data_IF_238287735030
#
_entry.id   IF_238287735030
#
_cell.length_a   1.000
_cell.length_b   1.000
_cell.length_c   1.000
_cell.angle_alpha   90.00
_cell.angle_beta   90.00
_cell.angle_gamma   90.00
#
_symmetry.space_group_name_H-M   'P 1'
#
loop_
_entity.id
_entity.type
_entity.pdbx_description
1 polymer ?
#
# COMPACT_ATOMS: atom_id res chain seq x y z
N UNK A 1 12.46 5.24 -2.12
CA UNK A 1 13.22 4.45 -1.68
C UNK A 1 12.61 2.77 -2.19
N UNK A 2 13.95 2.00 -1.98
CA UNK A 2 13.83 0.92 -3.04
C UNK A 2 13.25 -0.24 -1.31
N UNK A 3 12.06 -1.12 -1.66
CA UNK A 3 11.73 -2.03 -0.68
C UNK A 3 12.52 -2.85 -0.10
N UNK A 4 12.81 -3.70 1.09
CA UNK A 4 13.10 -4.76 1.22
C UNK A 4 12.31 -5.78 0.96
N UNK A 5 12.82 -6.82 1.07
CA UNK A 5 11.80 -8.28 0.74
C UNK A 5 10.57 -8.48 1.68
N UNK A 6 10.90 -8.02 2.57
CA UNK A 6 9.50 -8.04 3.69
C UNK A 6 8.54 -7.24 3.49
N UNK A 7 9.31 -6.26 3.35
CA UNK A 7 8.32 -4.86 2.63
C UNK A 7 7.43 -4.71 1.48
N UNK A 8 8.52 -5.42 0.77
CA UNK A 8 7.81 -5.42 -0.69
C UNK A 8 6.41 -6.90 -0.73
N UNK A 9 6.91 -7.75 -0.14
CA UNK A 9 6.29 -8.98 -0.05
C UNK A 9 4.80 -8.27 1.10
N UNK A 10 4.86 -7.35 2.01
CA UNK A 10 3.98 -6.88 2.59
C UNK A 10 3.25 -6.23 1.79
N UNK A 11 3.72 -5.18 0.51
CA UNK A 11 3.04 -4.20 -0.34
C UNK A 11 2.18 -5.63 -1.26
N UNK A 12 3.13 -6.35 -1.65
CA UNK A 12 2.24 -6.99 -2.63
C UNK A 12 1.08 -7.77 -2.18
N UNK A 13 1.10 -8.61 -0.96
CA UNK A 13 -0.08 -8.95 -0.11
C UNK A 13 -0.90 -8.44 -0.02
N UNK A 14 -1.06 -6.88 0.57
CA UNK A 14 -1.97 -5.85 0.86
C UNK A 14 -2.38 -5.48 -0.90
N UNK A 15 -1.74 -5.27 -2.24
CA UNK A 15 -2.07 -5.11 -3.31
C UNK A 15 -3.26 -5.98 -3.84
N UNK A 16 -2.59 -7.63 -3.50
CA UNK A 16 -3.34 -8.87 -3.96
C UNK A 16 -5.16 -8.92 -3.22
N UNK A 17 -5.29 -8.24 -1.81
CA UNK A 17 -6.35 -8.40 -0.81
C UNK A 17 -7.02 -7.08 -0.26
N UNK A 18 -6.49 -6.56 0.92
CA UNK A 18 -6.74 -5.24 0.94
C UNK A 18 -7.35 -3.87 0.67
N UNK A 19 -6.32 -3.80 -0.77
CA UNK A 19 -6.38 -2.78 -1.66
C UNK A 19 -7.74 -2.24 -1.96
N UNK A 20 -8.41 -3.60 -2.33
CA UNK A 20 -9.76 -3.57 -3.15
C UNK A 20 -10.66 -3.02 -1.65
N UNK A 21 -10.64 -2.58 -0.81
CA UNK A 21 -11.47 -2.07 -0.12
C UNK A 21 -11.00 -0.88 0.90
N UNK A 22 -9.97 -0.43 0.64
CA UNK A 22 -9.50 1.10 0.51
C UNK A 22 -10.54 1.83 -0.20
N UNK A 23 -10.99 3.04 1.40
CA UNK A 23 -11.92 4.44 0.56
C UNK A 23 -11.29 5.21 1.87
N UNK A 24 -11.32 6.22 0.98
CA UNK A 24 -10.77 7.65 1.84
C UNK A 24 -11.84 8.54 1.47
N UNK A 25 -12.30 9.58 2.30
CA UNK A 25 -13.36 10.26 2.60
C UNK A 25 -12.66 11.65 1.61
N UNK A 26 -13.56 12.13 0.74
CA UNK A 26 -13.08 13.20 -0.15
C UNK A 26 -13.47 14.56 0.21
N UNK A 27 -12.23 14.43 1.16
CA UNK A 27 -11.18 16.07 1.47
C UNK A 27 -9.93 15.96 1.40
N UNK A 28 -9.89 17.06 1.82
CA UNK A 28 -7.94 17.22 1.53
C UNK A 28 -7.23 16.88 2.75
N UNK A 29 -5.91 16.38 2.69
CA UNK A 29 -5.24 15.42 3.17
C UNK A 29 -3.45 15.84 3.11
N UNK A 30 -2.97 16.21 4.20
CA UNK A 30 -1.47 16.19 4.13
C UNK A 30 -1.00 14.81 3.91
N UNK A 31 0.22 14.87 3.28
CA UNK A 31 0.62 13.56 2.85
C UNK A 31 0.91 12.19 4.15
N UNK A 32 1.33 12.85 5.32
CA UNK A 32 1.79 12.61 6.46
C UNK A 32 0.50 11.88 7.07
N UNK A 33 -0.62 12.67 6.91
CA UNK A 33 -1.91 11.80 7.33
C UNK A 33 -2.26 10.85 6.26
N UNK A 34 -1.74 10.37 4.74
CA UNK A 34 -2.12 9.63 4.01
C UNK A 34 -1.26 8.47 4.24
N UNK A 35 0.03 8.56 4.92
CA UNK A 35 1.17 7.73 5.08
C UNK A 35 0.36 6.97 6.18
N UNK A 36 -0.20 7.28 7.73
CA UNK A 36 -1.11 6.57 8.57
C UNK A 36 -1.93 5.70 8.07
N UNK A 37 -2.77 6.29 7.77
CA UNK A 37 -3.67 5.97 6.96
C UNK A 37 -3.56 4.65 6.31
N UNK A 38 -2.48 5.07 5.33
CA UNK A 38 -2.11 3.55 4.11
C UNK A 38 -1.28 2.67 5.29
N UNK A 39 0.02 3.05 6.15
CA UNK A 39 0.34 2.26 7.17
C UNK A 39 -0.78 1.57 7.94
N UNK A 40 -1.68 1.68 8.58
CA UNK A 40 -2.46 1.28 8.96
C UNK A 40 -3.35 -0.36 8.73
N UNK A 41 -3.98 0.00 7.31
CA UNK A 41 -4.29 -0.89 6.29
C UNK A 41 -3.41 -2.00 5.69
N UNK A 42 -2.29 -1.74 5.86
CA UNK A 42 -1.02 -2.86 5.37
C UNK A 42 -0.58 -3.54 6.39
N UNK A 43 -0.56 -2.85 7.64
CA UNK A 43 -0.12 -3.26 9.21
C UNK A 43 -1.62 -4.38 9.77
N UNK A 44 -2.73 -3.87 9.55
CA UNK A 44 -3.79 -4.75 9.40
C UNK A 44 -3.86 -6.27 8.73
N UNK A 45 -3.34 -6.16 7.16
CA UNK A 45 -4.13 -7.00 6.23
C UNK A 45 -2.46 -7.99 6.33
N UNK A 46 -1.47 -7.54 7.15
CA UNK A 46 -0.16 -8.53 7.03
C UNK A 46 -0.15 -9.16 8.74
N UNK A 47 -1.32 -8.58 9.26
CA UNK A 47 -1.17 -8.66 11.17
C UNK A 47 -0.59 -10.14 11.32
N UNK A 48 -1.82 -11.17 10.61
CA UNK A 48 -1.80 -12.73 10.48
C UNK A 48 -0.32 -13.48 10.54
N UNK A 49 0.89 -12.94 9.86
CA UNK A 49 2.06 -13.26 9.65
C UNK A 49 3.02 -12.92 10.55
N UNK A 50 2.46 -12.16 11.94
CA UNK A 50 2.86 -11.59 13.22
C UNK A 50 3.80 -10.03 12.68
N UNK A 51 4.22 -10.10 14.08
CA UNK A 51 4.85 -8.57 14.37
C UNK A 51 5.82 -7.97 13.40
N UNK A 52 6.86 -8.73 13.16
CA UNK A 52 7.82 -8.46 12.25
C UNK A 52 7.65 -8.06 10.82
N UNK A 53 6.16 -8.65 10.55
CA UNK A 53 6.29 -8.40 9.31
C UNK A 53 5.10 -7.02 9.35
N UNK A 54 3.96 -6.91 10.31
CA UNK A 54 3.05 -5.77 10.37
C UNK A 54 3.83 -4.19 10.83
N UNK A 55 5.00 -4.67 11.55
CA UNK A 55 5.43 -3.84 12.15
C UNK A 55 6.32 -3.21 10.93
N UNK A 56 6.61 -3.55 9.81
CA UNK A 56 7.33 -3.10 8.36
C UNK A 56 6.58 -2.42 6.90
N UNK A 57 5.28 -2.16 7.79
CA UNK A 57 3.94 -1.55 6.97
C UNK A 57 4.57 0.13 6.56
N UNK A 58 5.61 0.82 7.20
CA UNK A 58 5.56 2.46 6.92
C UNK A 58 6.18 2.10 5.60
N UNK A 59 7.34 1.70 4.92
CA UNK A 59 7.56 2.05 3.97
C UNK A 59 7.27 1.77 2.69
N UNK A 60 6.28 0.32 2.71
CA UNK A 60 5.04 0.12 1.83
C UNK A 60 4.36 1.38 1.82
N UNK A 61 3.76 1.91 2.86
CA UNK A 61 2.75 2.75 2.62
C UNK A 61 3.37 4.07 2.03
N UNK A 62 4.39 4.37 2.50
CA UNK A 62 4.52 5.69 1.60
C UNK A 62 5.09 5.33 0.40
N UNK A 63 5.71 4.17 -0.20
CA UNK A 63 6.13 3.90 -1.28
C UNK A 63 4.67 4.09 -2.56
N UNK A 64 3.78 3.38 -1.87
CA UNK A 64 2.36 2.80 -2.40
C UNK A 64 1.98 4.41 -2.20
N UNK A 65 2.23 5.25 -1.29
CA UNK A 65 1.08 6.28 -1.42
C UNK A 65 1.94 7.26 -2.55
N UNK A 66 3.01 7.56 -2.85
CA UNK A 66 3.54 8.34 -3.74
C UNK A 66 3.53 7.62 -5.18
N UNK A 67 2.79 5.94 -5.24
CA UNK A 67 3.04 5.72 -6.20
C UNK A 67 1.48 6.27 -6.72
N UNK A 68 0.80 6.45 -6.07
CA UNK A 68 -0.73 6.52 -6.10
C UNK A 68 -0.90 8.11 -6.37
N UNK A 69 -0.15 8.73 -5.76
CA UNK A 69 -0.20 10.67 -6.28
C UNK A 69 0.69 10.86 -7.78
N UNK A 70 1.01 10.13 -7.99
CA UNK A 70 2.35 10.35 -9.21
C UNK A 70 1.17 9.35 -10.11
N UNK A 71 0.40 8.66 -10.49
CA UNK A 71 -0.11 7.84 -11.22
C UNK A 71 -1.88 8.66 -10.83
N UNK A 72 -1.99 9.61 -10.52
CA UNK A 72 -3.30 10.55 -10.14
C UNK A 72 -4.60 9.86 -9.45
N UNK A 73 -4.34 9.16 -8.65
CA UNK A 73 -5.01 8.40 -8.03
C UNK A 73 -5.51 9.31 -6.51
N UNK A 74 -4.82 10.68 -6.34
CA UNK A 74 -5.07 11.44 -5.42
C UNK A 74 -4.77 12.88 -6.62
N UNK A 75 -5.48 13.81 -6.50
CA UNK A 75 -5.43 15.13 -6.41
C UNK A 75 -4.56 16.23 -6.05
N UNK A 76 -3.86 16.97 -5.91
CA UNK A 76 -2.91 17.61 -5.03
C UNK A 76 -2.78 19.02 -5.57
N UNK A 77 -3.03 19.57 -4.32
CA UNK A 77 -2.99 21.36 -4.24
C UNK A 77 -1.81 22.11 -3.59
N UNK A 78 -1.01 22.68 -3.60
CA UNK A 78 -0.64 23.79 -2.07
C UNK A 78 -1.47 24.57 -1.28
N UNK A 79 -1.30 24.40 -0.24
CA UNK A 79 -2.06 25.33 0.81
C UNK A 79 -1.45 26.80 1.01
N UNK A 80 -2.12 27.02 1.51
CA UNK A 80 -1.20 28.73 1.87
C UNK A 80 -0.30 28.65 2.63
N UNK A 81 -0.43 27.72 3.31
CA UNK A 81 1.44 27.25 4.00
C UNK A 81 2.85 26.97 3.41
N UNK A 82 2.32 26.40 2.54
CA UNK A 82 3.22 25.96 1.06
C UNK A 82 3.39 24.81 1.25
N UNK A 83 2.70 24.15 1.89
CA UNK A 83 2.37 22.75 2.31
C UNK A 83 1.42 21.83 0.94
N UNK A 84 1.83 20.70 0.50
CA UNK A 84 0.95 19.75 -0.85
C UNK A 84 -0.54 19.00 0.59
N UNK A 85 -1.59 19.38 -0.18
CA UNK A 85 -2.76 18.38 0.18
C UNK A 85 -2.86 17.59 -0.96
N UNK A 86 -3.40 16.39 -0.71
CA UNK A 86 -4.21 15.46 -1.29
C UNK A 86 -5.52 14.76 -1.57
N UNK A 87 -6.55 15.12 -2.39
CA UNK A 87 -7.46 14.81 -2.12
C UNK A 87 -8.00 13.34 -2.93
N UNK A 88 -8.54 11.80 -2.38
CA UNK A 88 -8.49 10.74 -3.31
C UNK A 88 -9.57 10.84 -3.94
N UNK A 89 -9.48 10.39 -5.25
CA UNK A 89 -10.13 9.99 -6.51
C UNK A 89 -10.40 8.68 -6.82
N UNK A 90 -11.88 8.31 -6.28
CA UNK A 90 -11.80 6.95 -6.02
C UNK A 90 -12.17 5.91 -7.84
N UNK A 91 -12.30 6.98 -8.51
CA UNK A 91 -12.46 6.67 -10.17
C UNK A 91 -10.66 6.38 -10.73
N UNK A 92 -10.30 7.08 -10.17
CA UNK A 92 -8.33 6.90 -10.91
C UNK A 92 -7.73 5.93 -9.91
N UNK A 93 -8.20 5.49 -8.47
CA UNK A 93 -7.55 4.52 -7.63
C UNK A 93 -7.83 3.51 -7.98
N UNK A 94 -9.26 3.20 -8.33
CA UNK A 94 -9.42 1.39 -8.72
C UNK A 94 -8.46 1.44 -10.72
N UNK A 95 -8.75 2.32 -11.47
CA UNK A 95 -7.92 2.51 -12.17
C UNK A 95 -5.91 2.18 -12.23
N UNK A 96 -5.44 2.59 -11.40
CA UNK A 96 -3.94 2.57 -10.73
C UNK A 96 -3.72 1.13 -9.69
N UNK A 97 -4.85 0.77 -9.17
CA UNK A 97 -4.60 -0.55 -8.34
C UNK A 97 -4.80 -1.49 -9.32
N UNK A 98 -5.70 -1.66 -10.47
CA UNK A 98 -5.72 -2.90 -11.49
C UNK A 98 -4.61 -2.75 -11.94
N UNK A 99 -3.94 -1.69 -12.44
CA UNK A 99 -2.19 -1.67 -13.01
C UNK A 99 -1.22 -2.25 -12.18
N UNK A 100 -1.23 -2.33 -10.66
CA UNK A 100 -0.61 -2.34 -10.23
C UNK A 100 -0.26 -3.94 -9.77
N UNK A 101 -1.55 -4.28 -9.63
CA UNK A 101 -1.88 -5.63 -9.80
C UNK A 101 -1.65 -6.67 -11.04
N UNK A 102 -1.97 -5.84 -11.77
CA UNK A 102 -1.50 -6.72 -13.20
C UNK A 102 -0.13 -6.82 -13.48
N UNK A 103 0.94 -5.68 -12.82
CA UNK A 103 2.46 -5.90 -13.13
C UNK A 103 3.06 -6.63 -12.20
N UNK A 104 2.25 -6.15 -10.83
CA UNK A 104 3.19 -6.94 -9.31
C UNK A 104 3.35 -8.57 -9.59
N UNK A 105 5.06 -9.23 -9.61
CA UNK A 105 5.17 -10.47 -10.05
C UNK A 105 4.74 -11.71 -9.03
N UNK A 106 4.73 -10.90 -7.60
CA UNK A 106 4.15 -11.77 -6.21
C UNK A 106 2.50 -11.76 -6.65
N UNK A 107 1.63 -10.69 -6.59
CA UNK A 107 0.14 -10.90 -7.22
C UNK A 107 0.36 -12.28 -8.34
N UNK A 108 1.09 -11.99 -9.03
CA UNK A 108 0.73 -12.56 -10.56
C UNK A 108 1.02 -14.71 -10.44
N UNK A 109 2.22 -14.49 -9.21
CA UNK A 109 2.38 -15.35 -8.72
C UNK A 109 1.63 -16.27 -7.84
N UNK A 110 0.79 -15.55 -7.02
CA UNK A 110 0.07 -16.09 -6.00
C UNK A 110 -1.26 -16.88 -6.21
N UNK A 111 -1.06 -18.07 -6.13
CA UNK A 111 -1.93 -19.01 -6.05
C UNK A 111 -2.79 -19.30 -5.02
N UNK A 112 -3.14 -18.51 -4.86
CA UNK A 112 -3.82 -18.55 -2.62
C UNK A 112 -3.53 -18.12 -1.87
N UNK A 113 -3.79 -18.68 -0.44
CA UNK A 113 -3.55 -18.62 0.69
C UNK A 113 -2.21 -19.22 1.13
N UNK A 114 -2.14 -20.20 1.30
CA UNK A 114 -0.79 -20.82 1.55
C UNK A 114 0.41 -20.48 0.77
N UNK A 115 0.32 -19.90 -0.17
CA UNK A 115 1.51 -19.45 -1.12
C UNK A 115 1.74 -18.29 -0.47
N UNK A 116 0.89 -17.46 0.42
CA UNK A 116 1.63 -16.27 0.93
C UNK A 116 2.18 -16.60 2.41
N UNK A 117 1.63 -17.75 2.85
CA UNK A 117 2.10 -18.25 4.24
C UNK A 117 3.62 -18.72 4.13
N UNK A 118 3.57 -19.50 3.21
CA UNK A 118 5.12 -19.63 2.67
C UNK A 118 6.34 -18.79 2.47
N UNK A 119 5.45 -17.90 1.53
CA UNK A 119 6.46 -16.60 1.44
C UNK A 119 6.85 -16.08 3.12
N UNK A 120 6.02 -15.34 3.69
CA UNK A 120 6.45 -14.70 4.69
C UNK A 120 7.45 -15.76 5.58
N UNK A 121 6.89 -16.88 6.25
CA UNK A 121 7.55 -18.21 6.52
C UNK A 121 9.05 -18.00 6.02
N UNK A 122 9.36 -18.13 5.29
CA UNK A 122 10.45 -18.01 4.44
C UNK A 122 11.42 -16.98 5.14
N UNK A 123 10.64 -15.44 5.08
CA UNK A 123 11.52 -14.42 5.02
C UNK A 123 11.68 -14.12 6.68
N UNK A 124 10.66 -14.64 7.53
CA UNK A 124 10.58 -14.30 8.87
C UNK A 124 11.19 -15.27 9.75
N UNK A 125 11.65 -16.27 8.79
CA UNK A 125 12.39 -17.74 9.70
C UNK A 125 13.82 -17.87 9.22
N UNK A 126 14.14 -17.02 8.57
CA UNK A 126 15.45 -16.11 7.92
C UNK A 126 16.22 -15.50 8.61
#
# INVERSE_FOLDING_TARGET
MSLNAIEQTALSYYLATGANDLTIATRWYPHGDLILVIEDKIAVATRKFGRKVSGKAKAPAEQLLDTLIERGAFETKTNEFGGSMHQFQDGKYREVLKDLQANDPLVQEADGPEYWEAKFGALVGA
#
